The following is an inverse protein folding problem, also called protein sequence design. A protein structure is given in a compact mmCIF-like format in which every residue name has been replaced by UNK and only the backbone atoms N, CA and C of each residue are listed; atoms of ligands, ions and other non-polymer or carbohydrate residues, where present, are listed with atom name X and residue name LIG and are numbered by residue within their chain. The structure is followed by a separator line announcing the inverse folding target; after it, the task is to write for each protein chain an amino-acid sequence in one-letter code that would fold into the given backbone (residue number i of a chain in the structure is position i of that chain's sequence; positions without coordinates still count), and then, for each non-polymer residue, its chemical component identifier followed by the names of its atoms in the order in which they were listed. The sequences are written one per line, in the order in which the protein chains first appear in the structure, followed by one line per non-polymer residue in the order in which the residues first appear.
data_IF_272798571868
#
_entry.id   IF_272798571868
#
_cell.length_a   1.000
_cell.length_b   1.000
_cell.length_c   1.000
_cell.angle_alpha   90.00
_cell.angle_beta   90.00
_cell.angle_gamma   90.00
#
_symmetry.space_group_name_H-M   'P 1'
#
loop_
_entity.id
_entity.type
_entity.pdbx_description
1 polymer ?
#
# COMPACT_ATOMS: atom_id res chain seq x y z
N UNK A 1 -4.09 7.45 5.80
CA UNK A 1 -3.72 7.70 7.05
C UNK A 1 -5.09 8.85 7.99
N UNK A 2 -5.64 8.21 8.36
CA UNK A 2 -6.61 8.56 9.61
C UNK A 2 -5.55 9.55 10.80
N UNK A 3 -5.10 10.89 10.44
CA UNK A 3 -4.36 11.27 11.41
C UNK A 3 -5.97 11.73 12.73
N UNK A 4 -5.76 11.00 13.42
CA UNK A 4 -6.69 10.99 14.60
C UNK A 4 -5.91 11.89 15.67
N UNK A 5 -6.65 13.34 15.54
CA UNK A 5 -6.28 14.05 16.96
C UNK A 5 -7.22 13.29 18.23
N UNK A 6 -5.73 13.26 19.32
CA UNK A 6 -6.84 12.66 20.79
C UNK A 6 -6.64 14.03 21.81
N UNK A 7 -7.76 15.10 21.12
CA UNK A 7 -8.33 16.22 21.58
C UNK A 7 -9.49 16.25 22.68
N UNK A 8 -9.93 14.83 22.92
CA UNK A 8 -11.31 14.47 23.79
C UNK A 8 -11.01 14.84 25.42
N UNK A 9 -10.03 13.96 25.66
CA UNK A 9 -9.51 14.11 26.93
C UNK A 9 -9.05 15.12 27.51
N UNK A 10 -8.28 16.02 26.84
CA UNK A 10 -7.70 17.28 27.21
C UNK A 10 -8.94 18.17 27.28
N UNK A 11 -9.98 17.88 26.39
CA UNK A 11 -10.87 19.19 26.54
C UNK A 11 -11.79 18.84 27.85
N UNK A 12 -12.19 17.63 28.44
CA UNK A 12 -13.02 17.04 29.63
C UNK A 12 -12.41 17.51 30.53
N UNK A 13 -10.87 17.34 30.47
CA UNK A 13 -10.22 17.37 31.79
C UNK A 13 -10.09 19.07 32.08
N UNK A 14 -9.65 19.89 30.72
CA UNK A 14 -9.93 21.15 31.38
C UNK A 14 -11.96 21.87 31.82
N UNK A 15 -12.46 21.05 31.46
CA UNK A 15 -13.85 21.39 31.56
C UNK A 15 -14.03 20.71 33.24
N UNK A 16 -12.84 19.28 33.48
CA UNK A 16 -13.28 19.61 35.31
C UNK A 16 -12.14 20.68 36.34
N UNK A 17 -11.54 21.05 35.34
CA UNK A 17 -11.11 22.01 36.00
C UNK A 17 -11.61 23.58 36.26
N UNK A 18 -12.05 23.39 35.33
CA UNK A 18 -13.34 24.94 35.16
C UNK A 18 -14.52 24.63 36.22
N UNK A 19 -14.64 23.18 36.47
CA UNK A 19 -15.87 23.47 37.47
C UNK A 19 -14.85 23.44 38.89
N UNK A 20 -13.92 23.09 39.42
CA UNK A 20 -13.39 22.80 40.46
C UNK A 20 -12.99 24.04 40.82
N UNK A 21 -12.47 24.94 40.11
CA UNK A 21 -11.62 26.41 40.01
C UNK A 21 -12.23 27.61 39.71
N UNK A 22 -13.44 27.91 40.27
CA UNK A 22 -14.24 29.23 39.67
C UNK A 22 -13.65 30.73 39.39
N UNK A 23 -12.47 31.26 39.74
CA UNK A 23 -11.91 31.86 39.68
C UNK A 23 -11.00 31.84 38.67
N UNK A 24 -10.46 30.80 38.29
CA UNK A 24 -9.46 30.50 37.05
C UNK A 24 -9.41 29.93 36.22
N UNK A 25 -10.73 29.00 36.60
CA UNK A 25 -11.38 27.95 35.40
C UNK A 25 -11.32 27.81 34.11
N UNK A 26 -12.33 29.30 33.90
CA UNK A 26 -12.48 29.75 32.43
C UNK A 26 -11.51 29.88 31.67
N UNK A 27 -10.85 30.75 32.03
CA UNK A 27 -9.45 31.53 31.62
C UNK A 27 -8.52 30.15 30.99
N UNK A 28 -8.63 29.32 32.05
CA UNK A 28 -7.56 28.33 32.20
C UNK A 28 -8.24 26.98 30.98
N UNK A 29 -9.50 26.90 30.84
CA UNK A 29 -10.17 26.18 29.94
C UNK A 29 -10.01 26.89 28.56
N UNK A 30 -10.44 28.01 28.05
CA UNK A 30 -10.07 28.73 27.16
C UNK A 30 -8.59 28.32 26.52
N UNK A 31 -7.89 29.05 27.31
CA UNK A 31 -6.16 28.40 26.90
C UNK A 31 -5.95 26.91 26.30
N UNK A 32 -6.51 25.98 27.05
CA UNK A 32 -6.56 24.58 26.68
C UNK A 32 -7.27 24.45 25.31
N UNK A 33 -8.31 25.04 25.34
CA UNK A 33 -9.35 24.83 24.36
C UNK A 33 -8.41 25.46 23.14
N UNK A 34 -7.72 26.35 23.41
CA UNK A 34 -7.37 27.05 22.31
C UNK A 34 -5.60 26.44 21.82
N UNK A 35 -5.07 25.99 22.50
CA UNK A 35 -3.94 25.13 22.38
C UNK A 35 -4.20 23.72 21.29
N UNK A 36 -5.29 23.06 21.98
CA UNK A 36 -6.13 22.04 20.99
C UNK A 36 -6.39 22.59 19.78
N UNK A 37 -7.07 23.55 19.77
CA UNK A 37 -7.35 23.67 18.52
C UNK A 37 -6.41 24.13 17.00
N UNK A 38 -5.36 24.94 17.61
CA UNK A 38 -4.61 24.90 17.37
C UNK A 38 -3.70 23.62 16.73
N UNK A 39 -3.05 22.34 17.57
CA UNK A 39 -2.89 21.46 17.35
C UNK A 39 -3.65 20.44 16.44
N UNK A 40 -5.14 20.34 16.79
CA UNK A 40 -5.72 19.84 15.69
C UNK A 40 -6.06 20.76 14.18
N UNK A 41 -5.72 21.62 14.06
CA UNK A 41 -5.26 22.70 12.64
C UNK A 41 -3.92 22.31 12.22
N UNK A 42 -2.91 22.55 12.93
CA UNK A 42 -1.72 22.65 12.50
C UNK A 42 -0.59 21.34 12.44
N UNK A 43 -1.04 20.67 12.96
CA UNK A 43 -0.11 19.08 13.86
C UNK A 43 -0.06 18.09 12.64
N UNK A 44 -1.62 18.03 11.96
CA UNK A 44 -1.69 17.31 10.99
C UNK A 44 -1.01 17.61 9.63
N UNK A 45 -1.30 18.73 9.12
CA UNK A 45 -0.53 19.17 8.31
C UNK A 45 1.29 19.26 8.04
N UNK A 46 1.48 19.76 9.49
CA UNK A 46 3.06 19.44 9.60
C UNK A 46 3.35 18.19 9.44
N UNK A 47 2.73 17.43 10.19
CA UNK A 47 2.87 15.59 10.15
C UNK A 47 3.12 15.70 8.61
N UNK A 48 1.92 15.96 7.72
CA UNK A 48 2.10 15.86 6.37
C UNK A 48 3.04 15.89 5.80
N UNK A 49 3.48 17.20 5.90
CA UNK A 49 4.39 17.80 5.49
C UNK A 49 5.90 17.28 5.76
N UNK A 50 6.08 16.72 6.94
CA UNK A 50 7.15 16.95 7.13
C UNK A 50 7.46 14.91 6.43
N UNK A 51 6.71 14.12 7.02
CA UNK A 51 6.80 13.09 6.03
C UNK A 51 6.94 13.08 4.25
N UNK A 52 6.36 14.05 3.84
CA UNK A 52 6.82 14.56 2.83
C UNK A 52 8.12 14.50 2.07
N UNK A 53 8.78 15.57 3.43
CA UNK A 53 9.86 15.95 3.23
C UNK A 53 10.97 14.75 4.11
N UNK A 54 10.46 14.44 4.82
CA UNK A 54 11.59 12.85 4.65
C UNK A 54 11.60 11.72 3.48
N UNK A 55 10.22 11.84 2.83
CA UNK A 55 10.07 10.42 2.17
C UNK A 55 9.45 9.42 2.30
N UNK A 56 9.20 9.60 3.53
CA UNK A 56 8.47 8.50 4.23
C UNK A 56 6.94 8.36 3.95
N UNK A 57 6.19 9.37 2.69
CA UNK A 57 4.93 9.46 2.71
C UNK A 57 4.57 8.51 1.80
N UNK A 58 5.23 7.33 1.41
CA UNK A 58 5.30 6.24 0.52
C UNK A 58 3.66 7.11 -0.32
N UNK A 59 3.86 7.83 -1.39
CA UNK A 59 3.04 8.11 -2.56
C UNK A 59 2.81 7.40 -3.54
N UNK A 60 1.79 6.37 -4.34
CA UNK A 60 1.84 5.93 -5.09
C UNK A 60 2.19 6.55 -6.51
N UNK A 61 3.20 6.26 -7.27
CA UNK A 61 3.07 6.44 -8.41
C UNK A 61 2.13 7.22 -9.12
N UNK A 62 1.95 8.11 -10.66
CA UNK A 62 1.27 7.69 -11.40
C UNK A 62 0.94 7.04 -12.27
N UNK A 63 -0.35 6.35 -12.31
CA UNK A 63 -0.84 4.71 -12.70
C UNK A 63 -0.97 5.14 -14.39
N UNK A 64 -0.30 3.77 -15.05
CA UNK A 64 -0.61 4.54 -16.52
C UNK A 64 -1.08 3.23 -17.61
N UNK A 65 -2.23 2.90 -16.73
CA UNK A 65 -2.95 1.77 -17.48
C UNK A 65 -3.41 1.96 -18.92
N UNK A 66 -3.46 1.48 -19.83
CA UNK A 66 -4.16 1.23 -21.17
C UNK A 66 -5.97 0.87 -21.13
N UNK A 67 -5.99 0.04 -22.19
CA UNK A 67 -7.30 -0.29 -22.58
C UNK A 67 -7.38 -1.87 -22.56
N UNK A 68 -5.83 -2.74 -22.31
CA UNK A 68 -5.42 -3.96 -22.37
C UNK A 68 -5.69 -4.32 -20.62
N UNK A 69 -5.78 -5.54 -20.32
CA UNK A 69 -6.15 -5.74 -18.85
C UNK A 69 -5.25 -6.57 -18.55
N UNK A 70 -3.68 -5.69 -17.57
CA UNK A 70 -2.52 -6.97 -17.23
C UNK A 70 -2.19 -7.10 -15.96
N UNK A 71 -1.93 -8.53 -15.96
CA UNK A 71 -1.81 -8.82 -14.30
C UNK A 71 -0.96 -9.88 -14.73
N UNK A 72 0.30 -8.87 -13.15
CA UNK A 72 1.52 -10.47 -12.63
C UNK A 72 1.11 -10.84 -11.28
N UNK A 73 1.58 -12.45 -11.64
CA UNK A 73 1.02 -13.39 -10.32
C UNK A 73 2.75 -13.77 -9.91
N UNK A 74 3.04 -13.19 -9.07
CA UNK A 74 4.47 -13.71 -8.45
C UNK A 74 3.56 -15.21 -7.47
N UNK A 75 4.82 -16.20 -6.98
CA UNK A 75 4.38 -17.48 -6.34
C UNK A 75 3.79 -18.33 -7.52
N UNK A 76 4.35 -19.17 -8.03
CA UNK A 76 3.72 -20.63 -8.87
C UNK A 76 3.22 -21.72 -7.99
N UNK A 77 1.41 -21.85 -7.96
CA UNK A 77 1.77 -22.58 -6.98
C UNK A 77 0.21 -23.29 -8.05
N UNK A 78 0.07 -24.53 -7.83
CA UNK A 78 -1.54 -24.95 -8.49
C UNK A 78 -2.71 -23.75 -7.85
N UNK A 79 -2.51 -23.01 -6.92
CA UNK A 79 -3.65 -21.94 -6.87
C UNK A 79 -3.72 -21.07 -7.72
N UNK A 80 -2.34 -20.51 -8.25
CA UNK A 80 -1.61 -19.41 -8.84
C UNK A 80 -2.07 -19.63 -10.37
N UNK A 81 -2.03 -20.84 -11.05
CA UNK A 81 -1.71 -21.37 -12.29
C UNK A 81 -3.36 -21.43 -12.46
N UNK A 82 -4.17 -21.96 -11.69
CA UNK A 82 -5.69 -21.53 -11.78
C UNK A 82 -6.20 -20.62 -11.72
N UNK A 83 -5.71 -19.17 -10.74
CA UNK A 83 -5.91 -18.11 -11.23
C UNK A 83 -6.00 -17.91 -12.55
N UNK A 84 -4.76 -18.12 -12.92
CA UNK A 84 -4.26 -17.60 -14.35
C UNK A 84 -5.17 -17.80 -15.28
N UNK A 85 -5.56 -19.51 -15.37
CA UNK A 85 -6.48 -19.59 -16.60
C UNK A 85 -7.48 -18.69 -16.20
N UNK A 86 -8.14 -18.97 -15.27
CA UNK A 86 -9.77 -18.08 -14.85
C UNK A 86 -9.94 -16.62 -15.28
N UNK A 87 -8.36 -15.93 -15.27
CA UNK A 87 -7.81 -14.51 -15.71
C UNK A 87 -7.82 -14.35 -16.87
N UNK A 88 -7.01 -14.92 -17.83
CA UNK A 88 -6.89 -14.88 -18.65
C UNK A 88 -8.52 -15.91 -19.78
N UNK A 89 -8.90 -16.46 -19.29
CA UNK A 89 -10.72 -16.76 -19.48
C UNK A 89 -11.56 -15.32 -19.58
N UNK A 90 -11.46 -14.62 -18.84
CA UNK A 90 -11.79 -12.83 -18.41
C UNK A 90 -11.38 -12.09 -19.54
N UNK A 91 -10.68 -12.18 -20.17
CA UNK A 91 -9.62 -11.77 -21.05
C UNK A 91 -8.39 -10.58 -20.37
N UNK A 92 -7.86 -11.35 -19.78
CA UNK A 92 -6.36 -10.90 -18.86
C UNK A 92 -5.19 -11.38 -19.42
N UNK A 93 -4.14 -10.40 -19.76
CA UNK A 93 -2.81 -10.76 -20.02
C UNK A 93 -2.12 -11.20 -18.85
N UNK A 94 -1.72 -12.05 -18.69
CA UNK A 94 -1.01 -12.70 -17.44
C UNK A 94 0.04 -13.16 -17.44
N UNK A 95 1.01 -12.87 -16.35
CA UNK A 95 2.34 -13.15 -16.61
C UNK A 95 2.35 -13.85 -15.02
N UNK A 96 2.79 -15.28 -15.01
CA UNK A 96 3.73 -15.81 -14.23
C UNK A 96 5.02 -15.87 -13.37
N UNK A 97 5.52 -15.29 -12.50
CA UNK A 97 6.76 -14.85 -12.06
C UNK A 97 7.12 -15.71 -10.65
N UNK A 98 8.02 -16.87 -10.43
CA UNK A 98 8.64 -17.33 -10.04
C UNK A 98 10.34 -17.08 -9.83
N UNK A 99 10.85 -17.36 -8.15
CA UNK A 99 12.65 -17.59 -8.11
C UNK A 99 12.71 -18.94 -8.69
N UNK A 100 12.18 -19.89 -9.13
CA UNK A 100 12.51 -20.80 -9.21
C UNK A 100 11.34 -21.65 -10.41
N UNK A 101 11.82 -22.69 -11.16
CA UNK A 101 11.14 -23.44 -12.19
C UNK A 101 10.46 -24.06 -12.02
N UNK A 102 8.87 -24.24 -11.29
CA UNK A 102 8.25 -24.94 -10.95
C UNK A 102 7.11 -25.45 -12.18
N UNK A 103 6.87 -24.43 -13.17
CA UNK A 103 5.72 -25.51 -14.27
C UNK A 103 6.49 -26.46 -15.08
N UNK A 104 5.65 -27.85 -14.86
CA UNK A 104 5.66 -28.57 -15.82
C UNK A 104 5.93 -28.41 -17.37
N UNK A 105 6.92 -29.34 -17.93
CA UNK A 105 6.39 -29.48 -19.26
C UNK A 105 5.34 -29.29 -19.98
N UNK A 106 3.84 -29.87 -19.51
CA UNK A 106 2.78 -29.50 -20.02
C UNK A 106 1.87 -28.48 -19.68
N UNK A 107 2.62 -27.57 -18.51
CA UNK A 107 2.41 -26.42 -18.35
C UNK A 107 2.93 -25.49 -19.00
N UNK A 108 4.27 -25.96 -19.32
CA UNK A 108 4.67 -24.89 -20.50
C UNK A 108 4.22 -24.69 -22.05
N UNK A 109 3.86 -26.31 -22.49
CA UNK A 109 2.57 -26.43 -23.35
C UNK A 109 1.41 -25.78 -23.27
N UNK A 110 0.91 -24.53 -22.53
CA UNK A 110 0.57 -23.71 -22.68
C UNK A 110 0.43 -22.23 -22.90
N UNK A 111 -0.02 -21.50 -23.44
CA UNK A 111 -0.53 -19.77 -23.80
C UNK A 111 0.14 -19.07 -22.41
N UNK A 112 0.66 -20.02 -21.67
CA UNK A 112 0.88 -18.94 -20.18
C UNK A 112 2.06 -18.34 -20.68
N UNK A 113 2.28 -17.32 -19.96
CA UNK A 113 3.23 -16.26 -20.27
C UNK A 113 3.92 -16.65 -18.93
N UNK A 114 5.37 -17.51 -18.82
CA UNK A 114 6.11 -17.29 -17.74
C UNK A 114 7.40 -16.56 -17.21
N UNK A 115 8.05 -16.23 -16.58
CA UNK A 115 9.29 -15.88 -16.55
C UNK A 115 9.42 -16.55 -14.70
N UNK A 116 11.06 -15.65 -14.86
CA UNK A 116 11.74 -16.41 -13.71
C UNK A 116 12.47 -14.92 -13.55
N UNK A 117 12.12 -14.79 -11.89
CA UNK A 117 13.08 -13.99 -11.37
C UNK A 117 13.90 -13.89 -9.90
N UNK A 118 14.79 -12.99 -9.70
CA UNK A 118 15.67 -13.47 -8.66
C UNK A 118 15.46 -12.43 -7.43
N UNK A 119 14.66 -13.28 -6.53
CA UNK A 119 14.23 -12.26 -5.44
C UNK A 119 14.84 -11.70 -4.43
N UNK A 120 16.47 -11.98 -4.52
CA UNK A 120 17.32 -11.16 -3.50
C UNK A 120 17.72 -9.96 -4.53
N UNK A 121 17.19 -9.34 -5.86
CA UNK A 121 17.30 -8.52 -6.67
C UNK A 121 15.83 -8.02 -6.90
N UNK A 122 15.36 -6.76 -6.34
CA UNK A 122 14.41 -5.41 -6.61
C UNK A 122 14.81 -5.75 -7.90
N UNK A 123 15.73 -5.09 -8.84
CA UNK A 123 15.28 -5.15 -9.81
C UNK A 123 14.78 -5.70 -11.11
N UNK A 124 14.80 -7.19 -10.82
CA UNK A 124 13.76 -8.04 -11.02
C UNK A 124 12.59 -7.83 -11.30
N UNK A 125 12.16 -8.02 -10.05
CA UNK A 125 11.05 -7.79 -9.34
C UNK A 125 10.37 -6.29 -10.56
N UNK A 126 11.22 -5.53 -10.53
CA UNK A 126 10.89 -4.22 -11.49
C UNK A 126 10.46 -4.24 -12.69
N UNK A 127 11.29 -5.22 -13.46
CA UNK A 127 11.34 -5.89 -15.30
C UNK A 127 10.13 -6.26 -15.26
N UNK A 128 9.55 -7.31 -14.40
CA UNK A 128 8.23 -7.91 -14.32
C UNK A 128 7.33 -7.09 -14.37
N UNK A 129 6.88 -6.00 -13.78
CA UNK A 129 5.67 -5.37 -13.63
C UNK A 129 6.25 -4.16 -14.62
N UNK A 130 5.29 -3.66 -15.48
CA UNK A 130 5.34 -2.28 -16.00
C UNK A 130 4.27 -1.28 -15.99
N UNK A 131 4.71 -0.21 -16.46
CA UNK A 131 3.43 1.00 -16.30
C UNK A 131 2.40 0.70 -16.95
N UNK A 132 1.96 -0.38 -17.71
CA UNK A 132 1.02 -0.80 -18.09
C UNK A 132 0.21 -1.82 -17.33
N UNK A 133 0.81 -2.32 -16.26
CA UNK A 133 0.39 -3.55 -15.37
C UNK A 133 -0.63 -2.96 -14.39
N UNK A 134 -2.13 -3.71 -14.55
CA UNK A 134 -3.40 -3.01 -13.80
C UNK A 134 -3.58 -4.21 -12.41
N UNK A 135 -2.36 -4.87 -12.31
CA UNK A 135 -3.07 -5.63 -10.97
C UNK A 135 -1.49 -6.83 -10.56
N UNK A 136 -1.72 -6.70 -9.55
CA UNK A 136 -0.10 -7.87 -8.93
C UNK A 136 -0.91 -8.48 -8.29
N UNK A 137 -0.47 -9.86 -7.74
CA UNK A 137 -1.01 -10.92 -7.19
C UNK A 137 0.45 -11.44 -6.02
N UNK A 138 0.76 -10.95 -5.15
CA UNK A 138 2.15 -11.78 -4.58
C UNK A 138 1.47 -12.71 -3.85
N UNK A 139 2.18 -14.16 -4.19
CA UNK A 139 1.50 -15.19 -3.83
C UNK A 139 2.79 -16.29 -3.46
N UNK A 140 3.93 -15.48 -2.85
CA UNK A 140 5.00 -16.02 -2.71
C UNK A 140 5.29 -16.90 -1.23
N UNK A 141 6.05 -17.29 -1.24
CA UNK A 141 5.95 -18.34 0.41
C UNK A 141 6.86 -17.45 1.23
N UNK A 142 7.69 -16.16 1.37
CA UNK A 142 8.01 -15.31 1.89
C UNK A 142 7.21 -13.78 2.24
N UNK A 143 7.19 -13.34 2.90
CA UNK A 143 5.93 -12.32 3.48
C UNK A 143 6.53 -11.22 3.21
N UNK A 144 8.27 -11.17 3.11
CA UNK A 144 8.86 -10.12 3.09
C UNK A 144 9.37 -9.88 1.55
N UNK A 145 9.41 -10.65 0.38
CA UNK A 145 9.40 -10.93 -0.97
C UNK A 145 7.64 -9.96 -1.17
N UNK A 146 6.89 -10.34 -0.73
CA UNK A 146 5.34 -10.54 -1.25
C UNK A 146 5.34 -8.70 -0.96
N UNK A 147 5.89 -8.25 0.37
CA UNK A 147 5.78 -7.08 0.51
C UNK A 147 6.80 -6.26 -0.08
N UNK A 148 7.53 -6.25 -0.76
CA UNK A 148 8.68 -5.58 -1.54
C UNK A 148 8.24 -5.73 -2.99
N UNK A 149 7.50 -6.80 -3.21
CA UNK A 149 6.48 -6.99 -5.10
C UNK A 149 5.55 -6.19 -4.58
N UNK A 150 4.62 -5.73 -3.41
CA UNK A 150 3.91 -4.83 -2.95
C UNK A 150 4.14 -3.06 -2.88
N UNK A 151 5.44 -2.92 -2.85
CA UNK A 151 6.39 -1.92 -2.46
C UNK A 151 6.41 -1.49 -3.85
N UNK A 152 6.87 -2.21 -4.59
CA UNK A 152 7.08 -1.65 -6.03
C UNK A 152 6.11 -1.77 -6.81
N UNK A 153 5.01 -2.41 -7.05
CA UNK A 153 3.86 -2.27 -7.50
C UNK A 153 3.10 -0.61 -7.14
N UNK A 154 3.08 -0.16 -5.80
CA UNK A 154 2.31 0.67 -5.58
C UNK A 154 3.43 1.63 -5.42
N UNK A 155 4.57 2.14 -5.14
CA UNK A 155 5.14 3.32 -5.06
C UNK A 155 6.04 3.50 -6.08
N UNK A 156 6.07 2.62 -7.14
CA UNK A 156 6.84 2.74 -8.25
C UNK A 156 5.81 2.72 -9.54
N UNK A 157 5.11 2.44 -9.44
CA UNK A 157 3.84 1.73 -10.93
C UNK A 157 2.32 2.19 -10.86
N UNK A 158 2.57 3.00 -9.31
CA UNK A 158 1.34 3.45 -8.71
C UNK A 158 -0.21 2.42 -9.29
N UNK A 159 0.27 1.49 -8.68
CA UNK A 159 -0.88 -0.13 -9.03
C UNK A 159 -1.35 -0.03 -7.66
N UNK A 160 -3.17 0.02 -7.75
CA UNK A 160 -3.39 0.36 -6.55
C UNK A 160 -4.51 -1.38 -6.41
N UNK A 161 -4.22 -2.24 -6.89
CA UNK A 161 -4.86 -3.66 -7.05
C UNK A 161 -3.83 -4.62 -7.10
N UNK A 162 -3.82 -4.69 -5.59
CA UNK A 162 -2.38 -5.36 -5.47
C UNK A 162 -3.33 -6.63 -4.45
N UNK A 163 -3.45 -7.98 -4.36
CA UNK A 163 -3.93 -8.78 -4.01
C UNK A 163 -2.12 -9.87 -3.30
N UNK A 164 -2.42 -10.05 -2.13
CA UNK A 164 -1.49 -10.68 -1.36
C UNK A 164 -2.24 -11.95 -0.49
#
# INVERSE_FOLDING_TARGET
MGLITQAGIALGLAREVAAEFPTLGDSFSTMVVSVVVLNEIFGPLFLKHVLRRVDESHEPAEHASDVDRDVVIFGVEGQSVTLSRQLHLSGWNVTLADNKEYLTEREKDEPLSYSLFDETKLETIKELITPQTDAVVAMMDNDHINFEICQVAYEDYGISRIVV
#
